data_IF_730927466953
#
_entry.id   IF_730927466953
#
_cell.length_a   1.000
_cell.length_b   1.000
_cell.length_c   1.000
_cell.angle_alpha   90.00
_cell.angle_beta   90.00
_cell.angle_gamma   90.00
#
_symmetry.space_group_name_H-M   'P 1'
#
loop_
_entity.id
_entity.type
_entity.pdbx_description
1 polymer ?
#
# COMPACT_ATOMS: atom_id res chain seq x y z
N UNK A 1 -12.35 -1.19 7.58
CA UNK A 1 -13.10 -1.50 7.20
C UNK A 1 -13.18 -2.78 5.70
N UNK A 2 -12.01 -2.57 4.96
CA UNK A 2 -11.78 -3.37 4.16
C UNK A 2 -11.30 -4.81 4.78
N UNK A 3 -11.02 -5.13 5.95
CA UNK A 3 -10.81 -6.49 6.89
C UNK A 3 -12.19 -6.89 6.84
N UNK A 4 -13.27 -5.95 7.30
CA UNK A 4 -14.84 -5.95 7.45
C UNK A 4 -15.56 -6.62 6.23
N UNK A 5 -15.05 -5.79 5.03
CA UNK A 5 -15.64 -6.28 3.67
C UNK A 5 -15.42 -7.87 3.23
N UNK A 6 -14.35 -7.93 3.70
CA UNK A 6 -13.91 -9.61 3.80
C UNK A 6 -14.94 -10.40 4.21
N UNK A 7 -14.86 -10.29 5.33
CA UNK A 7 -15.56 -11.16 6.26
C UNK A 7 -17.02 -11.06 5.98
N UNK A 8 -17.93 -10.19 5.25
CA UNK A 8 -18.85 -9.95 5.08
C UNK A 8 -18.93 -11.03 3.58
N UNK A 9 -18.04 -10.59 2.26
CA UNK A 9 -18.35 -10.90 1.17
C UNK A 9 -18.14 -12.69 1.83
N UNK A 10 -17.12 -13.45 2.66
CA UNK A 10 -17.39 -14.93 3.22
C UNK A 10 -18.36 -15.52 4.00
N UNK A 11 -19.31 -14.51 4.42
CA UNK A 11 -20.81 -14.40 5.18
C UNK A 11 -21.68 -14.43 4.58
N UNK A 12 -21.34 -14.30 2.59
CA UNK A 12 -22.23 -14.14 2.04
C UNK A 12 -23.49 -12.65 1.88
N UNK A 13 -22.96 -11.87 2.23
CA UNK A 13 -23.46 -10.51 2.27
C UNK A 13 -22.89 -9.29 1.46
N UNK A 14 -22.58 -9.10 0.08
CA UNK A 14 -22.16 -8.82 -1.03
C UNK A 14 -22.35 -7.10 -0.95
N UNK A 15 -23.40 -7.19 -0.10
CA UNK A 15 -23.71 -5.36 -0.50
C UNK A 15 -23.28 -4.77 1.00
N UNK A 16 -23.19 -5.72 1.71
CA UNK A 16 -22.38 -4.74 2.93
C UNK A 16 -21.12 -4.84 3.15
N UNK A 17 -20.29 -5.78 1.75
CA UNK A 17 -18.98 -5.69 1.47
C UNK A 17 -18.73 -4.44 1.07
N UNK A 18 -19.46 -3.82 -0.22
CA UNK A 18 -19.66 -3.35 -1.36
C UNK A 18 -19.48 -1.91 0.10
N UNK A 19 -20.76 -1.72 0.82
CA UNK A 19 -21.20 -0.49 1.36
C UNK A 19 -19.52 -0.46 2.44
N UNK A 20 -18.82 -1.36 3.14
CA UNK A 20 -17.52 -1.39 3.99
C UNK A 20 -16.68 -0.54 2.71
N UNK A 21 -16.10 -0.89 1.60
CA UNK A 21 -15.30 -0.97 0.46
C UNK A 21 -15.24 1.12 0.01
N UNK A 22 -16.66 1.16 0.02
CA UNK A 22 -17.05 2.62 -0.15
C UNK A 22 -16.65 3.53 0.79
N UNK A 23 -17.24 3.23 2.03
CA UNK A 23 -16.98 4.17 3.33
C UNK A 23 -15.56 4.09 3.35
N UNK A 24 -14.54 2.50 3.17
CA UNK A 24 -12.87 2.76 3.53
C UNK A 24 -12.92 3.90 2.54
N UNK A 25 -12.90 3.79 1.24
CA UNK A 25 -12.50 4.88 0.60
C UNK A 25 -12.51 6.34 1.28
N UNK A 26 -13.80 6.38 1.60
CA UNK A 26 -14.13 7.79 2.16
C UNK A 26 -13.08 8.11 3.29
N UNK A 27 -12.91 7.43 4.37
CA UNK A 27 -12.16 7.60 5.84
C UNK A 27 -10.58 7.89 4.80
N UNK A 28 -10.49 7.24 3.91
CA UNK A 28 -9.00 7.71 3.24
C UNK A 28 -9.03 8.85 3.26
N UNK A 29 -10.09 9.38 2.15
CA UNK A 29 -10.12 10.88 2.22
C UNK A 29 -9.68 11.54 2.98
N UNK A 30 -10.40 11.57 4.46
CA UNK A 30 -10.49 12.03 5.48
C UNK A 30 -9.19 12.06 5.98
N UNK A 31 -8.68 10.85 6.22
CA UNK A 31 -7.26 10.91 6.33
C UNK A 31 -5.92 11.93 5.21
N UNK A 32 -6.47 11.91 4.08
CA UNK A 32 -5.88 12.70 3.48
C UNK A 32 -5.53 13.98 3.36
N UNK A 33 -6.87 14.62 3.74
CA UNK A 33 -7.04 15.83 4.46
C UNK A 33 -6.12 16.64 5.55
N UNK A 34 -6.05 15.52 6.52
CA UNK A 34 -5.22 15.94 7.24
C UNK A 34 -3.75 15.91 7.39
N UNK A 35 -3.46 14.70 6.37
CA UNK A 35 -1.85 15.22 5.87
C UNK A 35 -2.04 16.14 5.55
N UNK A 36 -2.28 16.76 4.52
CA UNK A 36 -2.44 18.33 3.41
C UNK A 36 -2.18 19.03 4.69
N UNK A 37 -3.11 19.12 5.72
CA UNK A 37 -3.20 20.37 6.73
C UNK A 37 -2.05 20.42 7.39
N UNK A 38 -1.62 19.45 7.73
CA UNK A 38 -0.24 18.94 9.00
C UNK A 38 0.95 19.32 8.09
N UNK A 39 0.93 18.84 6.38
CA UNK A 39 2.01 19.18 5.63
C UNK A 39 2.95 18.00 5.84
N UNK A 40 2.42 16.72 6.59
CA UNK A 40 3.06 15.60 6.92
C UNK A 40 2.52 14.31 5.40
N UNK A 41 4.34 13.78 5.38
CA UNK A 41 3.73 13.28 3.77
C UNK A 41 3.65 13.52 2.61
N UNK A 42 3.22 14.64 2.05
CA UNK A 42 2.76 15.21 1.10
C UNK A 42 3.84 16.34 0.74
N UNK A 43 4.47 16.31 0.14
CA UNK A 43 4.60 17.42 -0.28
C UNK A 43 4.50 18.21 -2.14
N UNK A 44 5.00 19.81 -1.92
CA UNK A 44 4.03 20.63 -2.92
C UNK A 44 4.45 20.26 -4.28
N UNK A 45 4.84 19.15 -4.48
CA UNK A 45 5.69 18.71 -6.38
C UNK A 45 5.35 17.30 -6.29
N UNK A 46 4.69 17.15 -7.60
CA UNK A 46 4.53 15.81 -8.20
C UNK A 46 5.67 15.35 -8.42
N UNK A 47 7.04 15.90 -8.56
CA UNK A 47 8.18 15.10 -8.88
C UNK A 47 8.56 14.53 -7.64
N UNK A 48 8.45 15.13 -6.48
CA UNK A 48 9.18 15.09 -4.98
C UNK A 48 8.34 14.15 -4.48
N UNK A 49 6.57 14.31 -4.56
CA UNK A 49 5.85 12.96 -4.07
C UNK A 49 6.52 11.30 -4.95
N UNK A 50 6.76 11.88 -6.32
CA UNK A 50 7.11 10.42 -6.98
C UNK A 50 8.31 9.63 -6.40
N UNK A 51 9.51 10.93 -6.05
CA UNK A 51 10.58 9.88 -5.72
C UNK A 51 10.68 9.41 -4.64
N UNK A 52 9.94 10.58 -3.75
CA UNK A 52 9.48 9.67 -2.27
C UNK A 52 8.97 8.67 -1.76
N UNK A 53 7.42 8.39 -3.00
CA UNK A 53 7.10 7.14 -3.23
C UNK A 53 8.05 6.03 -3.64
N UNK A 54 9.13 6.23 -5.00
CA UNK A 54 10.15 5.35 -5.42
C UNK A 54 11.01 4.71 -4.30
N UNK A 55 11.01 5.45 -3.49
CA UNK A 55 12.28 4.84 -2.55
C UNK A 55 11.41 4.21 -1.31
N UNK A 56 9.94 4.83 -0.90
CA UNK A 56 9.56 4.23 -0.10
C UNK A 56 8.91 3.00 -0.35
N UNK A 57 9.03 2.92 -1.49
CA UNK A 57 8.39 1.10 -1.65
C UNK A 57 9.22 0.11 -1.97
N UNK A 58 10.67 0.28 -2.60
CA UNK A 58 11.45 -0.23 -2.27
C UNK A 58 12.04 -0.63 -1.31
N UNK A 59 11.72 0.20 -0.18
CA UNK A 59 12.78 0.32 0.82
C UNK A 59 11.53 -0.94 1.65
N UNK A 60 10.26 -0.22 1.46
CA UNK A 60 9.24 -1.55 2.05
C UNK A 60 9.21 -2.63 1.87
N UNK A 61 9.72 -3.50 0.22
CA UNK A 61 9.73 -4.38 0.23
C UNK A 61 10.87 -5.32 0.32
N UNK A 62 12.11 -4.42 0.83
CA UNK A 62 13.49 -5.35 1.06
C UNK A 62 13.21 -5.43 2.72
N UNK A 63 12.32 -4.14 3.24
CA UNK A 63 11.82 -4.68 4.85
C UNK A 63 10.99 -6.00 5.12
N UNK A 64 9.90 -6.39 3.68
CA UNK A 64 9.30 -7.40 4.06
C UNK A 64 9.74 -8.55 3.73
N UNK A 65 10.80 -8.58 2.88
CA UNK A 65 11.38 -9.71 2.40
C UNK A 65 12.46 -10.79 3.64
N UNK A 66 12.95 -9.74 4.01
CA UNK A 66 13.58 -9.96 5.72
C UNK A 66 12.50 -10.65 6.52
N UNK A 67 11.40 -9.62 6.68
CA UNK A 67 10.17 -10.33 7.44
C UNK A 67 9.48 -11.53 6.88
N UNK A 68 9.30 -11.61 5.88
CA UNK A 68 8.70 -13.45 5.33
C UNK A 68 9.62 -14.31 5.82
N UNK A 69 11.22 -13.61 5.24
CA UNK A 69 12.22 -14.38 5.29
C UNK A 69 12.43 -15.58 7.20
N UNK A 70 12.18 -14.05 8.08
CA UNK A 70 11.95 -14.53 9.05
C UNK A 70 10.96 -15.21 9.57
N UNK A 71 10.14 -14.68 9.71
CA UNK A 71 8.86 -15.82 9.18
C UNK A 71 8.60 -17.26 8.88
N UNK A 72 9.28 -17.40 7.53
CA UNK A 72 9.98 -19.04 7.40
C UNK A 72 10.44 -19.66 8.26
N UNK A 73 11.84 -18.91 8.62
CA UNK A 73 12.42 -19.58 9.73
C UNK A 73 11.79 -20.05 10.87
N UNK A 74 10.61 -19.72 11.09
CA UNK A 74 9.67 -19.46 12.33
C UNK A 74 8.50 -20.32 12.12
N UNK A 75 8.91 -21.25 10.62
CA UNK A 75 7.30 -21.92 10.53
C UNK A 75 6.23 -20.92 10.13
N UNK A 76 6.09 -20.16 10.36
CA UNK A 76 4.83 -18.99 10.61
C UNK A 76 4.58 -18.90 8.61
N UNK A 77 4.14 -20.02 7.82
CA UNK A 77 3.57 -19.89 6.57
C UNK A 77 2.74 -19.07 6.08
N UNK A 78 1.44 -19.00 6.73
CA UNK A 78 0.91 -17.88 6.29
C UNK A 78 1.21 -16.47 6.45
N UNK A 79 1.71 -16.23 7.61
CA UNK A 79 2.28 -15.44 7.73
C UNK A 79 3.12 -14.67 6.64
N UNK A 80 4.30 -15.51 6.35
CA UNK A 80 5.46 -15.66 5.12
C UNK A 80 4.32 -15.82 3.70
N UNK A 81 3.43 -16.07 3.01
CA UNK A 81 3.19 -16.10 2.49
C UNK A 81 2.18 -14.90 1.88
N UNK A 82 1.57 -14.16 3.38
CA UNK A 82 0.99 -12.96 2.74
C UNK A 82 2.16 -11.78 2.66
N UNK A 83 3.10 -11.89 3.45
CA UNK A 83 4.36 -11.23 3.31
C UNK A 83 5.25 -10.76 1.99
N UNK A 84 5.34 -11.83 1.60
CA UNK A 84 5.90 -12.39 0.30
C UNK A 84 5.52 -11.71 -0.81
N UNK A 85 3.72 -11.63 -0.49
CA UNK A 85 2.70 -11.33 -1.85
C UNK A 85 3.48 -9.65 -1.54
N UNK A 86 2.91 -9.37 -0.83
CA UNK A 86 2.73 -7.93 -0.12
C UNK A 86 4.11 -6.83 -1.05
N UNK A 87 5.41 -7.95 -0.64
CA UNK A 87 6.54 -7.50 -1.44
C UNK A 87 6.74 -7.14 -2.53
N UNK A 88 6.15 -8.68 -3.65
CA UNK A 88 6.03 -8.16 -5.02
C UNK A 88 5.28 -7.41 -5.55
N UNK A 89 4.12 -6.92 -4.51
CA UNK A 89 3.22 -5.77 -4.84
C UNK A 89 3.83 -4.54 -4.58
N UNK A 90 4.83 -4.22 -3.86
CA UNK A 90 5.52 -2.79 -3.58
C UNK A 90 6.68 -2.78 -4.33
N UNK A 91 7.07 -3.49 -4.91
CA UNK A 91 8.32 -3.73 -5.72
C UNK A 91 7.18 -3.12 -7.49
N UNK A 92 6.38 -3.82 -7.29
CA UNK A 92 5.91 -3.32 -9.02
C UNK A 92 4.99 -2.37 -8.51
N UNK A 93 4.67 -1.44 -7.45
CA UNK A 93 4.68 0.07 -6.97
C UNK A 93 5.39 1.19 -7.30
N UNK A 94 6.57 0.38 -6.65
CA UNK A 94 8.01 1.13 -6.88
C UNK A 94 8.49 1.30 -8.30
N UNK A 95 8.44 0.30 -9.22
CA UNK A 95 8.57 0.46 -10.93
C UNK A 95 7.50 1.31 -11.53
N UNK A 96 6.41 1.27 -11.36
CA UNK A 96 5.29 1.70 -11.67
C UNK A 96 5.88 3.84 -10.98
N UNK A 97 5.99 3.65 -10.09
CA UNK A 97 6.24 5.19 -9.59
C UNK A 97 7.77 5.54 -10.59
N UNK A 98 8.52 4.72 -10.63
CA UNK A 98 9.79 5.13 -11.34
C UNK A 98 9.77 5.24 -12.83
N UNK A 99 8.79 4.57 -13.68
CA UNK A 99 8.53 4.66 -14.63
C UNK A 99 7.88 6.18 -15.42
N UNK A 100 7.10 6.80 -14.11
CA UNK A 100 6.03 7.98 -14.08
C UNK A 100 7.28 9.18 -14.10
N UNK A 101 8.05 8.44 -13.70
CA UNK A 101 8.78 9.96 -12.45
C UNK A 101 9.74 10.02 -13.80
N UNK A 102 10.97 8.77 -14.35
CA UNK A 102 11.36 9.09 -15.78
C UNK A 102 10.44 9.57 -16.67
N UNK A 103 9.53 9.08 -16.86
CA UNK A 103 8.83 10.02 -17.99
C UNK A 103 8.37 11.02 -18.22
N UNK A 104 7.40 11.37 -16.73
CA UNK A 104 7.51 13.29 -16.51
C UNK A 104 8.56 13.92 -16.48
N UNK A 105 9.74 13.58 -15.50
CA UNK A 105 10.52 14.92 -14.95
C UNK A 105 12.29 14.40 -15.04
N UNK A 106 12.18 13.61 -16.02
CA UNK A 106 13.53 12.93 -16.34
C UNK A 106 14.34 13.64 -17.49
N UNK A 107 14.79 14.63 -17.72
CA UNK A 107 15.74 15.20 -18.96
C UNK A 107 16.99 15.61 -18.54
#
# INVERSE_FOLDING_TARGET
YIAMSRVADREGFPEVAEAYKRIAYEEADHASKFAEILGEVVMPSTKANLSARVEAEFGACDGKKKLATLAKQNNLDAIHDTVHEMCKDEARHGRAFKGLLDRYFSK
#
